data_IF_591735854724
#
_entry.id   IF_591735854724
#
_cell.length_a   1.000
_cell.length_b   1.000
_cell.length_c   1.000
_cell.angle_alpha   90.00
_cell.angle_beta   90.00
_cell.angle_gamma   90.00
#
_symmetry.space_group_name_H-M   'P 1'
#
loop_
_entity.id
_entity.type
_entity.pdbx_description
1 polymer ?
#
# COMPACT_ATOMS: atom_id res chain seq x y z
N UNK A 1 23.21 -4.84 -22.86
CA UNK A 1 23.44 -4.62 -20.93
C UNK A 1 22.11 -3.91 -20.54
N UNK A 2 20.74 -5.38 -20.31
CA UNK A 2 19.70 -5.08 -20.05
C UNK A 2 19.23 -4.69 -19.05
N UNK A 3 19.17 -3.57 -18.33
CA UNK A 3 18.65 -2.95 -17.13
C UNK A 3 17.63 -3.72 -16.65
N UNK A 4 17.41 -4.07 -15.14
CA UNK A 4 16.16 -4.68 -15.18
C UNK A 4 14.88 -3.38 -15.21
N UNK A 5 13.77 -3.25 -15.04
CA UNK A 5 12.79 -2.13 -14.95
C UNK A 5 12.44 -2.34 -14.06
N UNK A 6 13.17 -2.27 -12.16
CA UNK A 6 12.95 -2.21 -11.31
C UNK A 6 12.17 -0.68 -11.14
N UNK A 7 10.68 -0.55 -10.52
CA UNK A 7 9.89 0.42 -10.81
C UNK A 7 9.74 0.32 -8.83
N UNK A 8 10.34 0.65 -8.04
CA UNK A 8 10.73 0.42 -6.39
C UNK A 8 10.55 1.11 -5.63
N UNK A 9 9.90 1.58 -4.32
CA UNK A 9 9.79 2.88 -4.04
C UNK A 9 10.17 2.84 -2.01
N UNK A 10 10.82 3.62 -2.18
CA UNK A 10 10.89 4.12 -0.64
C UNK A 10 10.89 4.92 0.16
N UNK A 11 10.27 5.26 1.45
CA UNK A 11 9.87 6.43 1.99
C UNK A 11 10.52 6.12 3.31
N UNK A 12 11.39 7.28 3.86
CA UNK A 12 11.70 7.56 5.24
C UNK A 12 11.98 8.70 5.95
N UNK A 13 10.84 9.79 5.06
CA UNK A 13 10.06 10.94 5.72
C UNK A 13 8.83 11.04 5.73
N UNK A 14 7.84 11.91 7.13
CA UNK A 14 6.44 11.83 6.84
C UNK A 14 6.04 12.38 5.91
N UNK A 15 5.12 12.25 5.34
CA UNK A 15 4.03 12.20 4.15
C UNK A 15 2.66 12.43 4.67
N UNK A 16 1.65 13.92 3.92
CA UNK A 16 0.73 13.42 4.15
C UNK A 16 0.35 12.70 3.24
N UNK A 17 0.58 13.17 1.71
CA UNK A 17 -0.46 12.54 0.72
C UNK A 17 0.68 11.81 0.21
N UNK A 18 0.15 10.63 -0.64
CA UNK A 18 0.57 9.83 -1.89
C UNK A 18 -0.28 9.64 -2.82
N UNK A 19 0.82 9.29 -3.91
CA UNK A 19 -0.42 8.83 -4.75
C UNK A 19 0.40 7.79 -6.08
N UNK A 20 0.00 6.73 -6.15
CA UNK A 20 0.66 6.15 -7.66
C UNK A 20 -0.45 5.57 -8.78
N UNK A 21 0.39 6.01 -9.97
CA UNK A 21 -0.26 5.93 -11.18
C UNK A 21 0.84 5.47 -12.14
N UNK A 22 1.61 4.49 -11.97
CA UNK A 22 2.69 3.78 -12.42
C UNK A 22 2.81 2.12 -11.78
N UNK A 23 3.24 1.51 -12.70
CA UNK A 23 3.44 0.28 -12.45
C UNK A 23 4.60 -0.01 -11.29
N UNK A 24 4.47 -0.38 -10.29
CA UNK A 24 5.64 -0.70 -9.23
C UNK A 24 5.36 -2.03 -8.92
N UNK A 25 6.73 -2.82 -8.40
CA UNK A 25 6.86 -4.01 -8.24
C UNK A 25 6.63 -4.09 -6.20
N UNK A 26 7.64 -3.20 -5.95
CA UNK A 26 7.61 -3.23 -4.52
C UNK A 26 7.74 -2.04 -3.86
N UNK A 27 6.88 -1.18 -2.18
CA UNK A 27 6.61 -0.46 -1.84
C UNK A 27 6.98 -0.17 -1.10
N UNK A 28 7.47 0.40 -0.01
CA UNK A 28 8.25 0.16 1.66
C UNK A 28 7.61 1.84 2.46
N UNK A 29 7.40 1.88 3.20
CA UNK A 29 6.63 3.33 4.27
C UNK A 29 7.30 2.46 5.62
N UNK A 30 8.14 3.37 5.72
CA UNK A 30 8.92 3.33 7.39
C UNK A 30 8.66 4.85 8.18
N UNK A 31 8.02 5.34 7.55
CA UNK A 31 7.13 6.88 8.07
C UNK A 31 5.89 7.26 7.58
N UNK A 32 5.19 8.03 9.26
CA UNK A 32 3.74 8.60 9.32
C UNK A 32 3.60 8.64 7.98
N UNK A 33 2.22 8.46 7.42
CA UNK A 33 1.36 8.49 6.32
C UNK A 33 -0.21 9.13 6.63
N UNK A 34 -0.57 10.32 6.28
CA UNK A 34 -2.15 10.19 6.27
C UNK A 34 -3.06 9.45 5.48
N UNK A 35 -2.92 9.72 4.15
CA UNK A 35 -3.64 9.58 2.87
C UNK A 35 -2.70 8.91 2.12
N UNK A 36 -2.93 7.61 1.49
CA UNK A 36 -2.25 6.83 0.22
C UNK A 36 -3.39 6.01 -0.53
N UNK A 37 -2.74 6.46 -2.10
CA UNK A 37 -3.79 6.14 -3.04
C UNK A 37 -3.00 5.30 -4.06
N UNK A 38 -3.82 4.21 -4.36
CA UNK A 38 -3.00 3.17 -5.21
C UNK A 38 -3.88 3.25 -6.45
N UNK A 39 -3.62 3.57 -7.61
CA UNK A 39 -4.39 3.59 -8.68
C UNK A 39 -3.22 2.62 -9.98
N UNK A 40 -2.65 1.82 -9.60
CA UNK A 40 -2.02 0.91 -10.11
C UNK A 40 -1.59 -0.90 -10.02
N UNK A 41 -1.02 -1.42 -10.61
CA UNK A 41 -0.91 -3.07 -10.91
C UNK A 41 0.53 -3.04 -9.75
N UNK A 42 0.47 -3.46 -7.86
CA UNK A 42 1.81 -3.88 -7.38
C UNK A 42 1.68 -5.37 -7.07
N UNK A 43 3.16 -5.31 -6.62
CA UNK A 43 3.48 -7.21 -6.00
C UNK A 43 3.18 -6.65 -4.95
N UNK A 44 4.07 -5.72 -4.22
CA UNK A 44 4.49 -6.36 -2.74
C UNK A 44 4.30 -4.78 -1.98
N UNK A 45 3.64 -4.21 -0.97
CA UNK A 45 3.51 -3.05 -0.23
C UNK A 45 3.71 -3.61 1.00
N UNK A 46 4.50 -2.99 1.90
CA UNK A 46 4.66 -3.15 2.94
C UNK A 46 4.84 -2.13 3.60
N UNK A 47 4.05 -1.32 5.21
CA UNK A 47 3.66 -0.31 6.20
C UNK A 47 3.99 -0.97 7.35
N UNK A 48 4.79 -0.15 7.81
CA UNK A 48 5.62 -0.27 9.05
C UNK A 48 5.91 1.03 9.99
N UNK A 49 4.51 1.82 9.96
CA UNK A 49 4.50 3.20 10.17
C UNK A 49 3.08 3.68 10.44
N UNK A 50 2.38 4.62 11.36
CA UNK A 50 0.91 5.13 11.62
C UNK A 50 0.49 5.37 9.98
N UNK A 51 -0.79 4.92 9.89
CA UNK A 51 -1.71 5.15 8.90
C UNK A 51 -3.00 5.77 8.98
N UNK A 52 -3.96 6.61 8.23
CA UNK A 52 -5.35 7.33 8.53
C UNK A 52 -5.60 6.23 7.64
N UNK A 53 -5.72 6.46 6.41
CA UNK A 53 -6.79 6.18 5.19
C UNK A 53 -5.62 5.69 4.44
N UNK A 54 -5.62 3.95 3.50
CA UNK A 54 -5.31 3.78 2.57
C UNK A 54 -6.26 3.21 1.38
N UNK A 55 -6.31 3.52 -0.01
CA UNK A 55 -6.98 3.02 -0.90
C UNK A 55 -6.21 2.41 -2.04
N UNK A 56 -6.85 1.38 -2.50
CA UNK A 56 -6.33 0.38 -3.56
C UNK A 56 -7.67 0.54 -4.23
N UNK A 57 -7.05 0.63 -5.86
CA UNK A 57 -7.72 0.94 -7.08
C UNK A 57 -7.30 -0.37 -7.78
N UNK A 58 -6.78 -1.04 -7.81
CA UNK A 58 -6.02 -1.88 -8.52
C UNK A 58 -5.48 -3.66 -7.97
N UNK A 59 -4.75 -4.15 -9.49
CA UNK A 59 -4.43 -5.45 -8.65
C UNK A 59 -2.68 -5.32 -7.96
N UNK A 60 -3.23 -6.77 -6.74
CA UNK A 60 -2.52 -6.31 -5.50
C UNK A 60 -1.70 -8.28 -5.45
N UNK A 61 -0.63 -8.41 -5.04
CA UNK A 61 -0.38 -9.52 -4.51
C UNK A 61 -0.18 -9.48 -3.76
N UNK A 62 0.53 -8.75 -2.51
CA UNK A 62 0.95 -8.88 -1.02
C UNK A 62 0.58 -7.84 -0.34
N UNK A 63 -0.06 -7.76 0.88
CA UNK A 63 0.18 -6.14 1.16
C UNK A 63 0.63 -6.66 3.22
N UNK A 64 1.57 -6.22 3.25
CA UNK A 64 1.52 -6.23 4.70
C UNK A 64 1.38 -4.66 5.59
N UNK A 65 0.89 -4.73 6.84
CA UNK A 65 0.37 -3.83 7.53
C UNK A 65 1.23 -4.44 8.66
N UNK A 66 1.97 -3.24 9.54
CA UNK A 66 3.17 -3.92 10.60
C UNK A 66 2.65 -2.47 11.54
N UNK A 67 1.12 -1.92 11.58
CA UNK A 67 1.33 -0.58 12.05
C UNK A 67 -0.61 -0.04 12.02
N UNK A 68 -1.00 1.22 13.25
CA UNK A 68 -1.94 1.38 13.72
C UNK A 68 -2.72 1.79 12.29
N UNK A 69 -3.59 1.70 11.80
CA UNK A 69 -4.34 1.65 10.34
C UNK A 69 -5.62 2.06 10.95
N UNK A 70 -6.49 3.61 10.48
CA UNK A 70 -7.59 3.61 10.56
C UNK A 70 -8.41 2.64 9.60
N UNK A 71 -8.33 3.63 8.31
CA UNK A 71 -9.12 2.89 7.41
C UNK A 71 -8.75 2.43 6.20
N UNK A 72 -9.13 1.26 5.47
CA UNK A 72 -8.42 0.51 4.55
C UNK A 72 -9.96 0.14 3.34
N UNK A 73 -9.21 0.17 2.19
CA UNK A 73 -10.35 0.18 1.14
C UNK A 73 -9.63 -0.40 0.12
N UNK A 74 -9.99 -1.50 -0.40
CA UNK A 74 -9.79 -2.33 -1.42
C UNK A 74 -10.66 -2.11 -2.35
N UNK A 75 -10.72 -1.57 -3.70
CA UNK A 75 -11.22 -1.70 -4.96
C UNK A 75 -10.97 -2.65 -5.79
N UNK A 76 -10.32 -4.29 -5.58
CA UNK A 76 -9.66 -4.44 -6.41
C UNK A 76 -9.57 -6.11 -6.05
N UNK A 77 -8.58 -7.12 -6.88
CA UNK A 77 -8.28 -8.39 -6.48
C UNK A 77 -6.75 -8.82 -5.42
N UNK A 78 -7.22 -9.10 -4.54
CA UNK A 78 -5.88 -9.06 -3.52
C UNK A 78 -5.92 -10.37 -3.64
N UNK A 79 -4.43 -11.26 -3.39
CA UNK A 79 -4.35 -12.57 -3.06
C UNK A 79 -3.95 -13.04 -1.60
N UNK A 80 -3.25 -12.07 -0.85
CA UNK A 80 -2.94 -11.98 0.51
C UNK A 80 -2.32 -10.61 1.06
N UNK A 81 -3.21 -10.69 2.50
CA UNK A 81 -2.88 -9.53 3.14
C UNK A 81 -3.28 -9.89 4.85
N UNK A 82 -1.90 -9.20 5.24
CA UNK A 82 -1.35 -9.27 6.59
C UNK A 82 -1.41 -8.59 7.36
N UNK A 83 -2.27 -8.68 8.33
CA UNK A 83 -2.35 -7.34 9.47
C UNK A 83 -1.48 -7.93 10.79
N UNK A 84 -0.54 -7.33 11.12
CA UNK A 84 -0.18 -7.27 12.53
C UNK A 84 -0.56 -5.98 13.43
N UNK A 85 -1.56 -5.86 13.51
CA UNK A 85 -1.71 -4.39 14.04
C UNK A 85 -3.24 -3.89 14.84
N UNK A 86 -3.21 -2.93 14.91
CA UNK A 86 -5.30 -2.35 15.39
C UNK A 86 -5.31 -1.59 14.21
N UNK A 87 -6.78 -2.03 13.24
CA UNK A 87 -7.31 -1.78 12.93
C UNK A 87 -8.49 -1.40 12.87
N UNK A 88 -9.45 0.08 12.80
CA UNK A 88 -10.29 0.31 12.66
C UNK A 88 -11.43 -0.26 11.80
N UNK A 89 -11.50 0.17 10.72
CA UNK A 89 -11.99 -0.07 9.68
C UNK A 89 -11.31 -0.57 8.13
N UNK A 90 -12.16 -2.12 7.35
CA UNK A 90 -12.26 -2.57 6.77
C UNK A 90 -13.07 -2.49 5.81
N UNK A 91 -12.94 -1.96 4.31
CA UNK A 91 -13.72 -2.02 3.31
C UNK A 91 -13.39 -3.14 1.85
N UNK A 92 -14.24 -3.89 1.92
CA UNK A 92 -13.56 -4.94 0.89
C UNK A 92 -14.23 -5.15 -0.80
N UNK A 93 -14.09 -4.68 -1.82
CA UNK A 93 -15.20 -4.68 -2.71
C UNK A 93 -14.28 -5.30 -3.92
N UNK A 94 -14.43 -7.06 -4.23
CA UNK A 94 -13.75 -7.36 -5.30
C UNK A 94 -14.98 -7.35 -6.34
N UNK A 95 -14.56 -6.97 -7.72
CA UNK A 95 -15.48 -7.38 -8.73
C UNK A 95 -15.41 -8.52 -9.24
#
# INVERSE_FOLDING_TARGET
MTIPTRNDVYYNTPLNDVYYNTHLNDVYYNTPLNDVYYNTHLNDVYYNTPLNDVYYNTPLNDVYYNTHLNDVYYNTHLNDVYYNTHLNDVYYNTL
#
